data_IF_422986759442
#
_entry.id   IF_422986759442
#
_cell.length_a   1.000
_cell.length_b   1.000
_cell.length_c   1.000
_cell.angle_alpha   90.00
_cell.angle_beta   90.00
_cell.angle_gamma   90.00
#
_symmetry.space_group_name_H-M   'P 1'
#
loop_
_entity.id
_entity.type
_entity.pdbx_description
1 polymer ?
#
# COMPACT_ATOMS: atom_id res chain seq x y z
N UNK A 1 8.26 -14.78 17.62
CA UNK A 1 9.29 -14.48 16.48
C UNK A 1 8.67 -14.64 15.18
N UNK A 2 7.56 -15.62 14.70
CA UNK A 2 6.81 -15.42 13.75
C UNK A 2 5.73 -14.57 14.06
N UNK A 3 5.19 -14.19 15.49
CA UNK A 3 4.51 -12.61 14.98
C UNK A 3 4.51 -11.62 14.33
N UNK A 4 6.11 -11.15 14.70
CA UNK A 4 6.12 -10.05 14.03
C UNK A 4 6.70 -10.27 12.63
N UNK A 5 6.76 -11.45 12.14
CA UNK A 5 6.76 -11.24 10.84
C UNK A 5 5.03 -11.21 9.74
N UNK A 6 4.45 -11.90 10.69
CA UNK A 6 3.13 -11.88 10.01
C UNK A 6 2.46 -10.40 10.33
N UNK A 7 2.63 -9.66 11.42
CA UNK A 7 2.24 -8.29 11.85
C UNK A 7 2.45 -7.22 10.67
N UNK A 8 4.10 -7.66 10.47
CA UNK A 8 4.70 -6.59 8.88
C UNK A 8 3.79 -6.55 7.89
N UNK A 9 3.60 -7.65 7.34
CA UNK A 9 2.67 -8.38 6.17
C UNK A 9 1.78 -8.09 6.33
N UNK A 10 1.02 -7.82 7.48
CA UNK A 10 -0.56 -7.47 7.68
C UNK A 10 -0.77 -5.57 7.39
N UNK A 11 0.50 -5.45 7.88
CA UNK A 11 0.77 -3.48 7.83
C UNK A 11 0.76 -3.59 6.63
N UNK A 12 1.46 -4.05 5.75
CA UNK A 12 2.41 -3.91 4.34
C UNK A 12 0.58 -4.10 3.43
N UNK A 13 -0.14 -4.89 3.66
CA UNK A 13 -1.91 -5.18 3.15
C UNK A 13 -2.49 -4.29 3.38
N UNK A 14 -2.32 -3.56 4.71
CA UNK A 14 -3.37 -2.45 4.94
C UNK A 14 -2.87 -1.18 4.44
N UNK A 15 -1.50 -0.65 4.26
CA UNK A 15 -0.72 0.12 3.38
C UNK A 15 -1.54 0.34 2.19
N UNK A 16 -1.84 -0.91 1.55
CA UNK A 16 -2.12 -0.99 -0.15
C UNK A 16 -3.90 -0.39 -0.27
N UNK A 17 -4.29 -1.19 1.34
CA UNK A 17 -5.95 -0.69 0.80
C UNK A 17 -5.43 0.70 1.33
N UNK A 18 -5.32 1.35 2.40
CA UNK A 18 -5.30 2.80 2.75
C UNK A 18 -5.06 3.83 0.95
N UNK A 19 -3.83 3.40 0.64
CA UNK A 19 -3.76 4.48 -0.79
C UNK A 19 -4.76 3.88 -1.54
N UNK A 20 -5.23 3.19 -1.53
CA UNK A 20 -6.04 2.66 -2.69
C UNK A 20 -7.79 3.41 -2.00
N UNK A 21 -7.94 3.42 -1.04
CA UNK A 21 -9.33 4.17 -0.50
C UNK A 21 -9.29 5.96 -0.73
N UNK A 22 -7.72 5.98 -0.46
CA UNK A 22 -7.13 7.51 -0.69
C UNK A 22 -7.26 7.74 -1.80
N UNK A 23 -6.98 7.03 -3.07
CA UNK A 23 -7.13 7.34 -4.70
C UNK A 23 -8.67 7.20 -4.43
N UNK A 24 -9.63 6.98 -4.18
CA UNK A 24 -11.24 6.72 -4.64
C UNK A 24 -11.10 5.60 -5.64
N UNK A 25 -10.42 4.54 -5.91
CA UNK A 25 -10.43 2.94 -6.19
C UNK A 25 -10.94 1.99 -5.75
N UNK A 26 -11.54 1.21 -6.12
CA UNK A 26 -12.29 0.30 -6.15
C UNK A 26 -11.20 -1.54 -6.30
N UNK A 27 -11.71 -2.28 -5.25
CA UNK A 27 -10.91 -3.53 -5.60
C UNK A 27 -11.41 -3.98 -6.78
N UNK A 28 -12.15 -4.13 -7.07
CA UNK A 28 -12.43 -4.20 -8.92
C UNK A 28 -11.46 -3.60 -9.91
N UNK A 29 -11.25 -2.15 -9.60
CA UNK A 29 -10.27 -1.51 -10.40
C UNK A 29 -9.44 -2.14 -10.37
N UNK A 30 -8.47 -1.86 -9.06
CA UNK A 30 -7.38 -2.71 -8.85
C UNK A 30 -7.50 -4.16 -9.77
N UNK A 31 -8.05 -5.11 -9.71
CA UNK A 31 -8.17 -6.77 -9.55
C UNK A 31 -8.08 -6.70 -11.22
N UNK A 32 -8.88 -5.71 -11.85
CA UNK A 32 -8.85 -5.85 -13.16
C UNK A 32 -7.41 -5.23 -14.11
N UNK A 33 -6.61 -4.48 -13.48
CA UNK A 33 -5.45 -3.99 -13.97
C UNK A 33 -4.27 -5.02 -13.29
N UNK A 34 -4.48 -5.64 -12.58
CA UNK A 34 -3.52 -7.07 -12.48
C UNK A 34 -4.02 -8.54 -12.79
N UNK A 35 -4.96 -8.37 -13.80
CA UNK A 35 -5.94 -9.44 -14.77
C UNK A 35 -5.95 -10.74 -13.36
N UNK A 36 -6.20 -10.68 -12.38
CA UNK A 36 -6.85 -11.47 -11.07
C UNK A 36 -8.53 -10.92 -11.04
N UNK A 37 -8.75 -12.08 -10.13
CA UNK A 37 -10.25 -11.77 -9.67
C UNK A 37 -10.34 -10.59 -8.23
N UNK A 38 -11.76 -9.65 -7.75
CA UNK A 38 -11.18 -9.10 -6.94
C UNK A 38 -11.53 -9.72 -5.77
N UNK A 39 -11.97 -11.17 -5.81
CA UNK A 39 -12.01 -11.61 -4.20
C UNK A 39 -10.32 -11.86 -3.80
N UNK A 40 -9.78 -12.03 -4.98
CA UNK A 40 -8.19 -12.32 -5.30
C UNK A 40 -7.40 -11.37 -4.41
N UNK A 41 -7.62 -10.14 -5.05
CA UNK A 41 -7.24 -8.65 -4.47
C UNK A 41 -7.47 -8.27 -3.14
N UNK A 42 -8.88 -8.90 -2.85
CA UNK A 42 -9.49 -8.44 -1.30
C UNK A 42 -8.48 -9.30 -0.42
N UNK A 43 -8.31 -10.50 -0.81
CA UNK A 43 -7.28 -11.44 -0.19
C UNK A 43 -5.87 -10.90 0.02
N UNK A 44 -5.12 -10.41 -0.95
CA UNK A 44 -4.05 -9.15 -0.66
C UNK A 44 -4.38 -8.65 0.53
N UNK A 45 -5.28 -7.56 0.33
CA UNK A 45 -5.59 -6.24 1.30
C UNK A 45 -5.89 -6.97 2.60
N UNK A 46 -6.00 -8.35 3.09
CA UNK A 46 -6.34 -8.48 4.27
C UNK A 46 -5.04 -9.49 4.76
N UNK A 47 -3.89 -9.59 3.87
CA UNK A 47 -3.06 -10.29 3.96
C UNK A 47 -3.17 -11.73 4.02
N UNK A 48 -4.10 -12.30 3.09
CA UNK A 48 -4.56 -14.08 3.39
C UNK A 48 -3.64 -14.51 2.22
N UNK A 49 -3.18 -13.55 0.91
CA UNK A 49 -2.20 -13.61 0.26
C UNK A 49 -0.43 -13.27 0.01
N UNK A 50 0.27 -14.54 0.10
CA UNK A 50 1.50 -14.37 0.09
C UNK A 50 1.35 -13.63 -1.46
N UNK A 51 2.18 -11.89 -1.15
CA UNK A 51 2.57 -10.71 -1.90
C UNK A 51 4.27 -11.41 -2.56
N UNK A 52 4.11 -11.45 -3.38
CA UNK A 52 5.38 -11.42 -4.45
C UNK A 52 5.78 -9.96 -4.58
N UNK A 53 7.12 -9.83 -4.97
CA UNK A 53 8.00 -8.69 -5.02
C UNK A 53 7.25 -7.85 -6.36
N UNK A 54 7.26 -8.67 -7.20
CA UNK A 54 6.70 -8.46 -8.55
C UNK A 54 5.32 -7.51 -8.71
N UNK A 55 4.68 -8.44 -7.51
CA UNK A 55 2.90 -8.03 -7.66
C UNK A 55 2.92 -6.61 -6.76
N UNK A 56 4.27 -6.79 -5.54
CA UNK A 56 3.96 -5.36 -4.91
C UNK A 56 4.11 -3.71 -5.98
N UNK A 57 5.18 -3.99 -6.72
CA UNK A 57 5.63 -3.16 -7.74
C UNK A 57 4.49 -3.14 -8.69
N UNK A 58 3.91 -3.46 -9.31
CA UNK A 58 2.26 -3.40 -10.06
C UNK A 58 1.68 -2.66 -9.55
N UNK A 59 1.50 -3.06 -8.06
CA UNK A 59 0.00 -2.52 -7.33
C UNK A 59 0.43 -0.88 -6.88
N UNK A 60 2.20 -1.13 -6.52
CA UNK A 60 2.64 0.73 -6.28
C UNK A 60 2.52 1.28 -7.46
N UNK A 61 2.88 0.93 -8.77
CA UNK A 61 2.50 1.52 -9.90
C UNK A 61 1.45 1.93 -9.90
N UNK A 62 0.38 1.08 -10.17
CA UNK A 62 -1.07 1.26 -10.03
C UNK A 62 -1.96 2.27 -9.60
N UNK A 63 -1.26 2.35 -7.74
CA UNK A 63 -1.43 3.28 -6.94
C UNK A 63 -0.43 4.89 -7.18
N UNK A 64 0.13 4.68 -8.20
CA UNK A 64 0.96 6.29 -8.39
C UNK A 64 2.00 6.29 -7.34
N UNK A 65 2.40 5.41 -6.50
CA UNK A 65 3.35 5.96 -5.26
C UNK A 65 4.44 4.63 -5.62
N UNK A 66 5.85 5.41 -4.74
CA UNK A 66 6.62 4.71 -4.49
C UNK A 66 6.32 3.36 -3.63
N UNK A 67 7.10 2.29 -3.77
CA UNK A 67 7.07 0.81 -3.50
C UNK A 67 7.22 1.24 -1.86
N UNK A 68 7.92 2.24 -1.44
CA UNK A 68 8.63 2.10 -0.05
C UNK A 68 7.28 2.83 1.25
N UNK A 69 6.62 3.80 0.80
CA UNK A 69 5.14 4.21 0.58
C UNK A 69 4.48 2.51 1.45
N UNK A 70 4.49 2.13 0.53
CA UNK A 70 3.66 0.07 1.24
C UNK A 70 4.34 -0.39 2.25
N UNK A 71 5.99 -0.01 2.13
CA UNK A 71 6.25 -0.70 2.91
C UNK A 71 6.09 0.11 4.65
N UNK A 72 6.46 1.53 4.57
CA UNK A 72 6.60 1.86 5.82
C UNK A 72 5.85 2.86 5.93
N UNK A 73 4.42 2.91 5.52
CA UNK A 73 3.25 3.55 5.74
C UNK A 73 2.98 3.46 7.67
N UNK A 74 3.16 4.34 8.80
CA UNK A 74 3.06 4.14 9.74
C UNK A 74 2.12 4.93 9.76
N UNK A 75 1.09 5.22 10.96
CA UNK A 75 -0.37 6.00 11.06
C UNK A 75 -0.16 7.23 10.95
N UNK A 76 1.16 7.95 10.85
CA UNK A 76 1.45 9.10 11.11
C UNK A 76 2.00 9.85 9.48
N UNK A 77 2.53 8.99 8.78
CA UNK A 77 3.35 9.06 7.57
C UNK A 77 1.96 9.46 6.15
N UNK A 78 0.96 9.42 6.40
CA UNK A 78 -0.19 9.65 5.51
C UNK A 78 0.38 11.28 5.01
N UNK A 79 0.35 12.40 5.98
CA UNK A 79 0.02 14.18 6.02
C UNK A 79 1.70 14.06 5.51
N UNK A 80 2.70 13.41 5.15
CA UNK A 80 4.38 13.55 4.45
C UNK A 80 3.94 13.45 3.10
N UNK A 81 3.18 12.26 2.72
CA UNK A 81 2.70 11.76 0.75
C UNK A 81 1.70 12.91 0.48
N UNK A 82 0.86 13.30 1.23
CA UNK A 82 0.05 14.57 0.30
C UNK A 82 0.31 16.26 0.34
N UNK A 83 1.96 16.07 0.26
CA UNK A 83 2.25 17.64 0.77
C UNK A 83 3.69 17.70 0.07
N UNK A 84 4.78 17.37 -1.42
CA UNK A 84 5.86 17.28 -1.49
C UNK A 84 6.43 18.30 -1.39
N UNK A 85 5.79 19.58 -1.24
CA UNK A 85 6.32 20.81 -1.69
C UNK A 85 6.46 21.66 -0.47
N UNK A 86 6.06 21.26 0.88
CA UNK A 86 6.86 21.89 2.08
C UNK A 86 8.34 21.42 2.74
N UNK A 87 9.17 21.82 1.65
CA UNK A 87 10.58 22.95 1.89
C UNK A 87 10.52 23.95 3.20
N UNK A 88 9.63 23.39 4.09
CA UNK A 88 9.87 24.99 4.88
C UNK A 88 9.75 24.62 6.78
N UNK A 89 10.61 23.87 7.01
CA UNK A 89 11.09 23.59 8.07
C UNK A 89 12.48 23.09 8.54
N UNK A 90 13.74 23.79 7.76
CA UNK A 90 14.86 24.57 8.78
C UNK A 90 14.52 25.37 9.70
N UNK A 91 14.65 24.82 10.57
CA UNK A 91 14.46 25.05 12.18
C UNK A 91 15.85 25.01 12.79
N UNK A 92 16.90 25.89 12.63
CA UNK A 92 17.92 26.02 13.08
C UNK A 92 17.89 25.82 14.78
#
# INVERSE_FOLDING_TARGET
MEDLFALKTKNVAGNIRKIREYRDYTQDYLAAKLKISQNAYSKIELGYSKLTIERLFQIASILEVEVTHLLTLDHTDLIKIISPDDKSVAVG
#
